data_IF_397030623562
#
_entry.id   IF_397030623562
#
_cell.length_a   1.000
_cell.length_b   1.000
_cell.length_c   1.000
_cell.angle_alpha   90.00
_cell.angle_beta   90.00
_cell.angle_gamma   90.00
#
_symmetry.space_group_name_H-M   'P 1'
#
loop_
_entity.id
_entity.type
_entity.pdbx_description
1 polymer ?
#
# COMPACT_ATOMS: atom_id res chain seq x y z
N UNK A 1 -38.51 -49.74 -35.43
CA UNK A 1 -37.74 -49.29 -36.01
C UNK A 1 -37.60 -48.24 -34.22
N UNK A 2 -36.54 -47.65 -34.21
CA UNK A 2 -36.09 -47.17 -32.95
C UNK A 2 -36.19 -45.77 -33.70
N UNK A 3 -37.11 -44.89 -32.75
CA UNK A 3 -37.34 -43.27 -33.00
C UNK A 3 -36.73 -42.40 -31.76
N UNK A 4 -35.23 -41.90 -32.06
CA UNK A 4 -34.90 -41.31 -30.80
C UNK A 4 -35.14 -40.32 -30.92
N UNK A 5 -35.63 -39.73 -29.46
CA UNK A 5 -34.81 -38.31 -28.81
C UNK A 5 -35.59 -36.99 -29.23
N UNK A 6 -35.30 -36.01 -28.37
CA UNK A 6 -34.90 -35.01 -28.18
C UNK A 6 -34.66 -34.90 -26.58
N UNK A 7 -33.32 -35.00 -25.88
CA UNK A 7 -33.00 -34.25 -24.84
C UNK A 7 -32.85 -32.87 -24.49
N UNK A 8 -33.95 -32.16 -24.28
CA UNK A 8 -33.83 -30.70 -24.02
C UNK A 8 -31.96 -29.97 -23.28
N UNK A 9 -31.58 -29.49 -23.52
CA UNK A 9 -29.94 -29.09 -23.29
C UNK A 9 -30.80 -28.35 -22.17
N UNK A 10 -30.59 -28.34 -20.57
CA UNK A 10 -31.02 -27.58 -19.96
C UNK A 10 -29.67 -26.75 -19.81
N UNK A 11 -29.08 -25.66 -20.46
CA UNK A 11 -28.22 -24.55 -20.37
C UNK A 11 -28.35 -23.90 -18.67
N UNK A 12 -27.38 -24.78 -17.73
CA UNK A 12 -27.11 -23.99 -16.48
C UNK A 12 -26.46 -22.94 -16.48
N UNK A 13 -27.31 -21.42 -16.46
CA UNK A 13 -26.67 -20.41 -16.12
C UNK A 13 -26.00 -20.61 -14.79
N UNK A 14 -25.01 -19.56 -14.56
CA UNK A 14 -24.15 -19.71 -13.81
C UNK A 14 -25.22 -18.52 -12.28
N UNK A 15 -25.44 -19.25 -11.67
CA UNK A 15 -25.96 -18.22 -10.66
C UNK A 15 -25.27 -17.66 -9.66
N UNK A 16 -25.35 -16.14 -10.05
CA UNK A 16 -24.50 -14.93 -9.48
C UNK A 16 -25.12 -15.18 -7.57
N UNK A 17 -24.43 -15.21 -6.75
CA UNK A 17 -24.98 -15.37 -5.74
C UNK A 17 -26.04 -14.59 -5.20
N UNK A 18 -26.82 -15.13 -4.16
CA UNK A 18 -28.07 -13.57 -3.96
C UNK A 18 -26.98 -12.84 -2.92
N UNK A 19 -27.57 -12.04 -3.33
CA UNK A 19 -27.44 -10.46 -3.08
C UNK A 19 -28.35 -10.31 -1.74
N UNK A 20 -28.12 -11.30 -0.67
CA UNK A 20 -29.24 -11.52 0.75
C UNK A 20 -29.68 -10.25 1.81
N UNK A 21 -30.78 -9.49 1.67
CA UNK A 21 -31.37 -9.04 2.36
C UNK A 21 -31.04 -9.23 3.83
N UNK A 22 -30.02 -8.23 4.22
CA UNK A 22 -30.45 -8.06 6.03
C UNK A 22 -31.16 -8.44 6.89
N UNK A 23 -29.92 -8.94 7.66
CA UNK A 23 -30.00 -9.19 9.84
C UNK A 23 -28.80 -7.76 9.76
N UNK A 24 -29.85 -7.17 10.67
CA UNK A 24 -28.56 -6.02 11.23
C UNK A 24 -27.42 -6.74 11.82
N UNK A 25 -26.72 -7.60 11.95
CA UNK A 25 -25.59 -8.88 12.31
C UNK A 25 -24.92 -8.52 10.64
N UNK A 26 -25.47 -8.35 9.90
CA UNK A 26 -24.86 -8.21 8.36
C UNK A 26 -24.72 -6.68 7.96
N UNK A 27 -25.46 -5.51 7.87
CA UNK A 27 -25.22 -4.40 8.03
C UNK A 27 -24.56 -3.82 8.67
N UNK A 28 -24.34 -4.17 10.48
CA UNK A 28 -23.13 -4.02 10.93
C UNK A 28 -21.44 -4.34 10.85
N UNK A 29 -21.73 -5.81 9.90
CA UNK A 29 -20.53 -6.31 9.71
C UNK A 29 -19.99 -5.85 8.55
N UNK A 30 -21.19 -5.54 7.63
CA UNK A 30 -20.38 -4.42 6.27
C UNK A 30 -19.60 -3.49 6.54
N UNK A 31 -21.19 -2.57 7.40
CA UNK A 31 -20.49 -1.42 7.90
C UNK A 31 -19.01 -1.39 8.70
N UNK A 32 -19.03 -2.22 9.53
CA UNK A 32 -17.52 -2.57 10.24
C UNK A 32 -16.88 -2.61 9.21
N UNK A 33 -16.85 -3.19 8.28
CA UNK A 33 -15.67 -3.97 7.14
C UNK A 33 -15.24 -2.68 6.44
N UNK A 34 -16.23 -2.31 5.87
CA UNK A 34 -15.87 -0.71 5.26
C UNK A 34 -15.57 0.27 6.08
N UNK A 35 -15.65 0.54 7.34
CA UNK A 35 -14.82 0.85 7.52
C UNK A 35 -13.53 0.47 8.10
N UNK A 36 -13.06 -0.64 8.84
CA UNK A 36 -12.01 -0.98 8.48
C UNK A 36 -11.32 -1.10 7.43
N UNK A 37 -11.83 -1.20 6.19
CA UNK A 37 -10.95 -1.09 4.99
C UNK A 37 -10.60 0.27 4.92
N UNK A 38 -11.59 1.32 5.03
CA UNK A 38 -10.96 2.87 4.66
C UNK A 38 -9.88 3.02 5.54
N UNK A 39 -10.00 3.00 6.53
CA UNK A 39 -8.96 3.23 7.59
C UNK A 39 -7.61 2.64 7.47
N UNK A 40 -7.61 1.48 6.84
CA UNK A 40 -6.36 0.84 6.65
C UNK A 40 -6.05 1.40 5.36
N UNK A 41 -6.73 2.13 4.03
CA UNK A 41 -6.56 2.79 3.32
C UNK A 41 -5.44 4.24 3.68
N UNK A 42 -6.38 4.35 4.66
CA UNK A 42 -5.86 5.73 5.01
C UNK A 42 -4.69 6.13 5.79
N UNK A 43 -4.20 4.51 6.48
CA UNK A 43 -2.73 4.24 6.97
C UNK A 43 -2.13 4.25 5.84
N UNK A 44 -2.10 3.82 4.92
CA UNK A 44 -1.18 3.20 4.07
C UNK A 44 -0.97 4.31 3.23
N UNK A 45 -1.85 5.67 3.15
CA UNK A 45 -1.42 6.57 2.68
C UNK A 45 -0.33 7.69 3.90
N UNK A 46 -0.51 7.26 5.05
CA UNK A 46 0.36 7.67 5.97
C UNK A 46 2.03 7.94 5.63
N UNK A 47 2.30 6.39 5.21
CA UNK A 47 3.83 6.28 5.04
C UNK A 47 4.53 6.68 4.07
N UNK A 48 5.60 7.72 3.94
CA UNK A 48 6.28 7.66 3.20
C UNK A 48 7.84 7.01 2.74
N UNK A 49 7.88 6.58 1.95
CA UNK A 49 9.13 5.96 2.36
C UNK A 49 10.32 7.08 1.40
N UNK A 50 11.62 7.33 2.22
CA UNK A 50 12.14 8.13 0.92
C UNK A 50 13.83 6.87 0.57
N UNK A 51 14.13 7.11 -0.24
CA UNK A 51 15.64 6.12 -0.63
C UNK A 51 16.55 6.33 0.29
N UNK A 52 17.47 5.59 0.71
CA UNK A 52 18.77 6.29 1.65
C UNK A 52 19.86 7.48 0.76
N UNK A 53 19.70 7.37 -0.26
CA UNK A 53 20.22 8.30 -1.13
C UNK A 53 19.28 9.63 -1.58
N UNK A 54 18.55 10.05 -0.84
CA UNK A 54 17.35 10.99 -1.12
C UNK A 54 17.37 12.01 0.07
N UNK A 55 17.46 13.39 -0.05
CA UNK A 55 16.21 13.90 0.85
C UNK A 55 15.28 14.22 0.51
N UNK A 56 14.33 14.49 1.75
CA UNK A 56 12.99 15.04 1.31
C UNK A 56 12.61 16.51 2.59
N UNK A 57 12.20 17.10 1.37
CA UNK A 57 11.56 18.87 2.53
C UNK A 57 10.02 18.37 2.29
N UNK A 58 9.53 18.51 4.15
CA UNK A 58 8.29 18.02 4.33
C UNK A 58 7.49 19.10 3.07
N UNK A 59 6.28 19.05 2.64
CA UNK A 59 5.42 19.98 2.06
C UNK A 59 4.47 19.26 2.64
N UNK A 60 3.40 20.88 3.58
CA UNK A 60 2.12 20.37 3.33
C UNK A 60 0.87 20.70 1.60
N UNK A 61 0.07 19.30 1.52
CA UNK A 61 -0.65 19.06 0.39
C UNK A 61 -1.63 20.75 0.25
N UNK A 62 -2.38 20.70 1.66
CA UNK A 62 -3.38 21.60 1.89
C UNK A 62 -2.73 23.26 1.90
N UNK A 63 -1.72 23.24 2.78
CA UNK A 63 -1.61 24.94 2.96
C UNK A 63 0.09 25.02 1.77
N UNK A 64 0.63 24.45 1.37
CA UNK A 64 1.41 24.68 0.26
C UNK A 64 2.91 25.09 0.86
N UNK A 65 2.90 25.19 2.26
CA UNK A 65 3.77 25.59 3.52
C UNK A 65 4.96 24.18 3.61
N UNK A 66 6.09 24.76 2.95
CA UNK A 66 7.57 23.75 3.08
C UNK A 66 8.18 24.01 4.39
N UNK A 67 8.31 22.94 4.96
CA UNK A 67 9.34 22.91 6.22
C UNK A 67 10.88 23.19 6.35
N UNK A 68 11.56 23.89 7.00
CA UNK A 68 12.74 24.22 7.15
C UNK A 68 13.67 22.88 7.06
N UNK A 69 12.49 22.17 7.70
CA UNK A 69 13.33 20.30 8.44
C UNK A 69 13.96 19.69 7.26
N UNK A 70 15.02 19.32 6.67
CA UNK A 70 15.27 18.46 6.47
C UNK A 70 15.36 16.95 6.71
N UNK A 71 15.02 16.08 5.94
CA UNK A 71 14.67 14.79 6.49
C UNK A 71 16.06 13.91 5.76
N UNK A 72 16.63 12.84 6.20
CA UNK A 72 17.33 11.67 5.62
C UNK A 72 16.43 10.83 5.18
N UNK A 73 16.86 10.10 4.10
CA UNK A 73 16.43 8.48 3.64
C UNK A 73 16.02 7.91 4.96
N UNK A 74 15.13 6.93 5.03
CA UNK A 74 14.22 6.26 5.43
C UNK A 74 12.61 6.05 5.53
N UNK A 75 11.91 5.71 6.11
CA UNK A 75 10.54 5.17 6.43
C UNK A 75 10.12 6.30 7.56
N UNK A 76 8.91 7.81 7.31
CA UNK A 76 8.94 8.72 7.65
C UNK A 76 7.30 8.40 7.90
N UNK A 77 6.60 8.52 9.03
CA UNK A 77 5.32 8.36 8.99
C UNK A 77 4.49 10.21 8.90
N UNK A 78 4.35 10.22 7.57
CA UNK A 78 4.11 11.65 7.30
C UNK A 78 2.48 11.36 6.35
N UNK A 79 1.51 12.17 7.35
CA UNK A 79 0.17 12.50 7.93
C UNK A 79 -0.53 12.50 6.24
N UNK A 80 -1.69 12.07 5.86
CA UNK A 80 -2.30 11.64 4.58
C UNK A 80 -1.85 12.85 3.46
N UNK A 81 -2.14 14.14 4.15
CA UNK A 81 -2.38 15.21 3.03
C UNK A 81 -0.69 16.25 3.16
N UNK A 82 0.55 15.49 3.62
CA UNK A 82 1.69 15.61 3.75
C UNK A 82 2.66 15.10 2.84
N UNK A 83 3.42 15.71 1.82
CA UNK A 83 4.49 14.75 0.95
C UNK A 83 5.69 15.36 0.90
N UNK A 84 6.92 14.32 0.42
CA UNK A 84 7.99 15.04 0.39
C UNK A 84 8.53 15.62 -0.97
N UNK A 85 8.55 16.66 -0.88
CA UNK A 85 9.91 17.29 -2.45
C UNK A 85 11.48 16.03 -1.84
N UNK A 86 11.47 15.42 -3.32
CA UNK A 86 12.48 14.82 -2.91
C UNK A 86 13.64 15.49 -4.05
N UNK A 87 14.59 15.36 -3.65
CA UNK A 87 15.82 15.71 -3.81
C UNK A 87 17.16 14.93 -3.83
N UNK A 88 17.81 14.43 -4.52
CA UNK A 88 19.20 13.67 -4.78
C UNK A 88 20.21 14.25 -3.54
N UNK A 89 21.33 12.93 -2.82
CA UNK A 89 21.79 13.66 -2.35
C UNK A 89 23.57 13.88 -3.03
N UNK A 90 23.85 14.85 -3.00
CA UNK A 90 25.32 15.44 -3.09
C UNK A 90 26.28 14.39 -2.57
N UNK A 91 26.18 14.52 -0.87
CA UNK A 91 27.01 13.51 -0.42
C UNK A 91 26.49 12.46 0.00
N UNK A 92 27.29 10.90 -0.44
CA UNK A 92 27.03 9.91 -0.11
C UNK A 92 28.36 9.20 1.13
N UNK A 93 28.22 8.90 2.09
CA UNK A 93 29.65 8.92 3.15
C UNK A 93 29.52 7.23 3.10
N UNK A 94 30.58 6.40 2.49
CA UNK A 94 31.33 5.48 1.60
C UNK A 94 31.99 4.63 3.39
N UNK A 95 31.52 4.25 4.09
CA UNK A 95 32.42 3.41 4.98
C UNK A 95 33.29 1.84 4.42
N UNK A 96 34.44 1.96 4.16
CA UNK A 96 35.05 0.84 4.05
C UNK A 96 35.25 0.03 5.66
N UNK A 97 35.09 -1.18 5.30
CA UNK A 97 35.39 -2.17 5.90
C UNK A 97 36.78 -2.74 6.10
N UNK A 98 37.54 -2.29 6.95
CA UNK A 98 39.13 -3.16 6.73
C UNK A 98 39.12 -4.65 6.64
N UNK A 99 38.33 -5.45 7.27
CA UNK A 99 38.03 -6.82 7.46
C UNK A 99 37.55 -7.06 5.55
N UNK A 100 38.65 -7.28 5.05
CA UNK A 100 38.54 -8.50 3.76
C UNK A 100 38.54 -9.63 4.37
N UNK A 101 38.00 -10.41 3.78
CA UNK A 101 37.91 -11.75 3.97
C UNK A 101 39.15 -12.55 3.88
N UNK A 102 39.87 -11.98 2.93
CA UNK A 102 41.22 -12.47 2.54
C UNK A 102 42.42 -11.96 3.15
N UNK A 103 42.40 -11.52 4.31
CA UNK A 103 43.56 -11.09 5.04
C UNK A 103 43.69 -12.22 6.26
N UNK A 104 44.94 -13.25 6.50
CA UNK A 104 45.28 -14.07 7.45
C UNK A 104 45.33 -13.40 8.62
N UNK A 105 45.20 -13.59 9.88
CA UNK A 105 45.63 -12.67 10.84
C UNK A 105 46.81 -13.64 10.97
N UNK A 106 47.91 -12.35 11.39
CA UNK A 106 49.20 -12.09 11.31
C UNK A 106 49.48 -12.57 13.54
#
# INVERSE_FOLDING_TARGET
APMASPQASERRRPRLGPLRGGDETQGLLGCCGCVGATLVLIWSMCVASLSPNQYGLPKNFVSGSVGTDVVRGGIHFVGPFRSYITFPATQTTLMWSRDSPDHPPI
#
